data_IF_530777727845
#
_entry.id   IF_530777727845
#
_cell.length_a   1.000
_cell.length_b   1.000
_cell.length_c   1.000
_cell.angle_alpha   90.00
_cell.angle_beta   90.00
_cell.angle_gamma   90.00
#
_symmetry.space_group_name_H-M   'P 1'
#
loop_
_entity.id
_entity.type
_entity.pdbx_description
1 polymer ?
#
# COMPACT_ATOMS: atom_id res chain seq x y z
N UNK A 1 0.74 -16.50 -10.51
CA UNK A 1 1.87 -17.36 -9.65
C UNK A 1 2.15 -19.10 -10.04
N UNK A 2 3.48 -19.38 -10.09
CA UNK A 2 2.84 -20.92 -10.69
C UNK A 2 3.43 -21.31 -9.11
N UNK A 3 2.50 -22.37 -8.20
CA UNK A 3 2.36 -22.36 -6.86
C UNK A 3 3.60 -23.60 -6.94
N UNK A 4 4.63 -23.14 -6.65
CA UNK A 4 6.51 -23.76 -5.94
C UNK A 4 5.28 -24.77 -4.60
N UNK A 5 5.70 -25.65 -4.88
CA UNK A 5 5.29 -26.77 -4.19
C UNK A 5 6.89 -26.91 -3.38
N UNK A 6 6.79 -26.43 -2.20
CA UNK A 6 8.42 -26.10 -1.21
C UNK A 6 8.09 -27.22 -1.03
N UNK A 7 9.41 -28.03 -1.70
CA UNK A 7 9.88 -29.41 -0.94
C UNK A 7 11.20 -29.07 0.11
N UNK A 8 10.56 -29.62 1.09
CA UNK A 8 11.68 -29.46 2.75
C UNK A 8 11.23 -29.25 3.87
N UNK A 9 12.06 -29.41 4.66
CA UNK A 9 11.86 -28.81 5.83
C UNK A 9 11.22 -27.74 5.97
N UNK A 10 10.37 -27.85 7.34
CA UNK A 10 9.74 -26.37 7.92
C UNK A 10 10.61 -25.34 7.75
N UNK A 11 11.86 -25.15 8.42
CA UNK A 11 13.16 -23.99 8.30
C UNK A 11 13.22 -24.06 6.85
N UNK A 12 13.63 -24.54 6.06
CA UNK A 12 13.70 -24.91 4.22
C UNK A 12 12.61 -23.83 3.65
N UNK A 13 11.38 -23.66 4.00
CA UNK A 13 10.25 -23.19 3.43
C UNK A 13 10.11 -21.70 4.14
N UNK A 14 10.65 -21.59 5.44
CA UNK A 14 10.43 -20.25 5.94
C UNK A 14 11.64 -19.77 5.44
N UNK A 15 12.97 -19.93 5.42
CA UNK A 15 14.10 -19.06 4.68
C UNK A 15 13.78 -19.11 3.06
N UNK A 16 12.89 -20.00 2.33
CA UNK A 16 12.59 -19.80 1.16
C UNK A 16 12.07 -18.09 1.00
N UNK A 17 10.85 -18.18 1.84
CA UNK A 17 9.45 -17.22 1.70
C UNK A 17 10.43 -16.19 2.67
N UNK A 18 11.21 -16.17 3.38
CA UNK A 18 12.13 -14.71 3.87
C UNK A 18 12.63 -14.47 2.93
N UNK A 19 13.56 -15.44 2.49
CA UNK A 19 14.49 -14.73 1.16
C UNK A 19 13.40 -13.60 -0.34
N UNK A 20 12.25 -14.45 -0.06
CA UNK A 20 11.54 -13.94 -1.59
C UNK A 20 10.75 -12.86 -0.84
N UNK A 21 10.09 -12.40 0.64
CA UNK A 21 9.69 -11.15 1.12
C UNK A 21 10.69 -10.31 1.03
N UNK A 22 12.19 -10.44 1.36
CA UNK A 22 13.11 -9.12 1.23
C UNK A 22 12.88 -9.00 -0.21
N UNK A 23 13.04 -9.95 -1.47
CA UNK A 23 13.39 -9.80 -2.70
C UNK A 23 11.89 -8.31 -2.79
N UNK A 24 10.54 -9.06 -2.82
CA UNK A 24 9.63 -8.43 -2.93
C UNK A 24 9.30 -6.87 -1.99
N UNK A 25 10.28 -6.87 -0.96
CA UNK A 25 10.10 -5.67 -0.28
C UNK A 25 11.33 -4.72 -0.85
N UNK A 26 12.23 -5.23 -1.79
CA UNK A 26 13.06 -4.30 -2.56
C UNK A 26 12.72 -4.13 -4.11
N UNK A 27 11.75 -5.18 -4.37
CA UNK A 27 10.88 -4.22 -5.39
C UNK A 27 10.16 -3.29 -5.24
N UNK A 28 9.47 -3.00 -4.21
CA UNK A 28 8.52 -2.08 -3.77
C UNK A 28 7.02 -3.12 -4.15
N UNK A 29 7.39 -4.40 -3.68
CA UNK A 29 5.69 -5.24 -3.72
C UNK A 29 5.76 -5.46 -2.72
N UNK A 30 5.11 -4.56 -1.62
CA UNK A 30 4.73 -4.92 0.05
C UNK A 30 3.58 -5.74 -0.25
N UNK A 31 2.33 -5.85 -1.23
CA UNK A 31 1.49 -7.14 -1.33
C UNK A 31 1.90 -8.17 -1.15
N UNK A 32 3.07 -8.50 -2.31
CA UNK A 32 3.72 -10.19 -2.22
C UNK A 32 4.70 -10.24 -0.72
N UNK A 33 5.11 -9.59 -0.59
CA UNK A 33 6.20 -9.49 0.67
C UNK A 33 5.07 -9.70 1.94
N UNK A 34 4.14 -9.04 2.00
CA UNK A 34 3.05 -9.40 3.17
C UNK A 34 2.62 -11.08 3.21
N UNK A 35 2.61 -11.44 1.84
CA UNK A 35 1.77 -12.77 1.93
C UNK A 35 2.92 -13.79 2.44
N UNK A 36 3.83 -13.51 1.55
CA UNK A 36 5.04 -14.63 1.99
C UNK A 36 5.49 -14.52 3.54
N UNK A 37 5.78 -13.51 4.02
CA UNK A 37 6.29 -12.95 5.70
C UNK A 37 4.67 -13.83 6.52
N UNK A 38 3.33 -13.20 5.77
CA UNK A 38 2.34 -13.72 6.70
C UNK A 38 2.45 -15.56 7.37
N UNK A 39 2.80 -16.09 5.73
CA UNK A 39 2.83 -17.47 6.11
C UNK A 39 3.91 -17.97 6.77
N UNK A 40 4.74 -17.48 6.58
CA UNK A 40 6.12 -17.57 7.71
C UNK A 40 5.41 -17.66 9.24
N UNK A 41 4.97 -15.99 9.91
CA UNK A 41 4.45 -16.19 10.98
C UNK A 41 3.59 -17.42 11.26
N UNK A 42 2.83 -17.47 10.45
CA UNK A 42 1.51 -18.34 11.00
C UNK A 42 2.18 -19.93 11.16
N UNK A 43 2.99 -20.24 10.50
CA UNK A 43 3.58 -21.69 10.95
C UNK A 43 5.13 -20.97 12.05
N UNK A 44 5.75 -20.71 12.29
CA UNK A 44 6.87 -20.34 13.02
C UNK A 44 6.85 -18.70 13.48
N UNK A 45 5.64 -18.33 14.49
CA UNK A 45 6.14 -16.59 15.24
C UNK A 45 7.23 -15.64 15.30
N UNK A 46 8.08 -16.70 15.45
CA UNK A 46 9.07 -16.49 16.27
C UNK A 46 10.76 -16.57 15.35
N UNK A 47 10.28 -17.49 14.42
CA UNK A 47 11.17 -16.95 12.89
C UNK A 47 12.04 -15.94 12.58
N UNK A 48 12.96 -15.28 13.06
CA UNK A 48 13.77 -14.68 12.73
C UNK A 48 13.03 -12.95 13.15
N UNK A 49 13.56 -12.01 12.59
CA UNK A 49 12.78 -10.82 12.52
C UNK A 49 11.44 -10.39 11.83
N UNK A 50 10.95 -12.05 10.95
CA UNK A 50 9.67 -11.64 10.14
C UNK A 50 8.43 -11.51 10.86
N UNK A 51 8.14 -11.23 12.16
CA UNK A 51 7.35 -10.59 12.74
C UNK A 51 7.04 -9.08 12.82
N UNK A 52 8.50 -8.71 12.74
CA UNK A 52 8.88 -7.37 12.88
C UNK A 52 8.55 -6.70 11.03
N UNK A 53 9.19 -7.25 10.25
CA UNK A 53 9.09 -7.32 8.76
C UNK A 53 7.96 -7.54 8.34
N UNK A 54 6.42 -8.35 8.92
CA UNK A 54 5.17 -8.13 8.54
C UNK A 54 4.71 -6.91 8.94
N UNK A 55 5.22 -6.36 10.34
CA UNK A 55 4.40 -4.78 10.68
C UNK A 55 5.28 -3.55 9.30
N UNK A 56 5.91 -4.06 9.74
CA UNK A 56 6.97 -3.07 8.06
C UNK A 56 6.25 -2.59 6.91
N UNK A 57 5.81 -4.05 6.53
CA UNK A 57 5.47 -4.34 5.15
C UNK A 57 3.50 -4.10 5.30
N UNK A 58 3.28 -4.06 6.77
CA UNK A 58 1.97 -3.93 6.59
C UNK A 58 1.72 -2.03 6.24
N UNK A 59 2.46 -1.75 7.09
CA UNK A 59 2.68 -0.19 7.40
C UNK A 59 3.31 0.43 5.89
N UNK A 60 3.59 0.16 5.38
CA UNK A 60 4.41 0.39 4.00
C UNK A 60 3.12 0.82 2.92
N UNK A 61 2.28 -0.64 2.75
CA UNK A 61 1.21 -0.93 2.29
C UNK A 61 0.15 -0.43 2.29
N UNK A 62 0.00 0.29 3.36
CA UNK A 62 -1.28 1.22 3.81
C UNK A 62 -0.80 2.55 3.45
N UNK A 63 0.79 3.04 3.86
CA UNK A 63 0.78 4.40 3.44
C UNK A 63 0.49 4.41 1.72
N UNK A 64 0.83 3.20 0.85
CA UNK A 64 0.81 3.38 -0.69
C UNK A 64 -0.98 3.38 -0.63
N UNK A 65 -1.69 2.71 -0.58
CA UNK A 65 -3.16 2.56 -0.49
C UNK A 65 -3.45 3.70 0.05
N UNK A 66 -3.27 4.13 0.94
CA UNK A 66 -3.94 5.54 1.51
C UNK A 66 -3.69 6.82 0.92
N UNK A 67 -2.88 7.18 0.23
CA UNK A 67 -2.51 7.95 -1.06
C UNK A 67 -3.22 8.08 -2.58
N UNK A 68 -2.82 6.95 -2.79
CA UNK A 68 -3.93 6.38 -3.50
C UNK A 68 -5.42 6.59 -3.33
N UNK A 69 -6.36 6.47 -2.27
CA UNK A 69 -7.32 6.92 -2.16
C UNK A 69 -7.71 7.98 -1.47
N UNK A 70 -6.56 8.95 -1.10
CA UNK A 70 -6.65 10.10 -0.77
C UNK A 70 -7.22 10.90 -2.52
N UNK A 71 -5.95 10.75 -2.83
CA UNK A 71 -6.40 10.90 -4.60
C UNK A 71 -7.33 11.12 -5.29
N UNK A 72 -7.84 9.78 -5.11
CA UNK A 72 -9.15 9.43 -5.53
C UNK A 72 -10.75 9.54 -5.28
N UNK A 73 -10.10 9.90 -3.56
CA UNK A 73 -11.39 10.52 -2.97
C UNK A 73 -11.50 12.15 -3.32
N UNK A 74 -10.04 12.57 -3.16
CA UNK A 74 -10.39 13.92 -3.79
C UNK A 74 -10.84 14.88 -5.62
N UNK A 75 -10.37 13.83 -6.21
CA UNK A 75 -10.90 13.47 -7.72
C UNK A 75 -12.58 13.61 -7.58
N UNK A 76 -13.19 12.66 -6.91
CA UNK A 76 -14.88 12.32 -7.27
C UNK A 76 -15.20 13.67 -6.18
N UNK A 77 -14.60 14.58 -5.19
CA UNK A 77 -15.22 15.34 -4.56
C UNK A 77 -15.17 16.56 -5.82
N UNK A 78 -14.26 16.86 -6.66
CA UNK A 78 -14.30 18.46 -7.60
C UNK A 78 -15.19 17.81 -8.93
N UNK A 79 -15.25 16.60 -9.11
CA UNK A 79 -16.18 16.38 -9.77
C UNK A 79 -17.59 16.20 -9.17
N UNK A 80 -17.92 15.90 -8.34
CA UNK A 80 -19.73 15.96 -7.50
C UNK A 80 -19.76 17.45 -6.88
N UNK A 81 -18.36 18.22 -7.48
CA UNK A 81 -19.29 19.95 -6.94
C UNK A 81 -19.36 20.28 -8.17
N UNK A 82 -18.10 19.87 -9.26
CA UNK A 82 -18.67 20.59 -10.88
C UNK A 82 -20.02 20.20 -11.28
N UNK A 83 -20.90 18.71 -10.56
CA UNK A 83 -21.99 18.12 -11.50
C UNK A 83 -22.97 18.80 -10.59
N UNK A 84 -23.03 19.54 -9.21
CA UNK A 84 -23.78 20.41 -8.95
C UNK A 84 -23.58 21.88 -9.09
N UNK A 85 -22.87 22.34 -9.51
CA UNK A 85 -22.96 23.53 -10.31
C UNK A 85 -23.41 23.97 -11.65
N UNK A 86 -23.61 22.20 -12.22
CA UNK A 86 -24.15 22.05 -13.57
C UNK A 86 -22.74 22.22 -14.36
N UNK A 87 -21.75 22.56 -14.26
CA UNK A 87 -20.38 22.63 -15.40
C UNK A 87 -20.85 22.00 -16.76
N UNK A 88 -21.01 22.72 -17.77
CA UNK A 88 -21.72 22.24 -18.92
C UNK A 88 -20.94 21.28 -20.26
N UNK A 89 -19.33 21.72 -19.29
CA UNK A 89 -18.29 21.46 -20.52
C UNK A 89 -17.78 19.82 -19.60
N UNK A 90 -17.56 18.84 -20.51
CA UNK A 90 -16.82 17.45 -20.52
C UNK A 90 -15.16 17.96 -19.85
N UNK A 91 -14.45 18.86 -20.55
CA UNK A 91 -13.08 19.24 -20.11
C UNK A 91 -12.52 19.71 -19.25
N UNK A 92 -13.88 20.43 -18.79
CA UNK A 92 -13.81 21.27 -17.08
C UNK A 92 -14.05 19.49 -16.14
N UNK A 93 -14.86 19.12 -16.48
CA UNK A 93 -14.96 17.76 -15.44
C UNK A 93 -13.55 16.88 -15.49
N UNK A 94 -12.83 17.06 -16.16
CA UNK A 94 -11.78 16.30 -16.92
C UNK A 94 -10.71 17.02 -16.07
N UNK A 95 -10.51 18.35 -16.03
CA UNK A 95 -9.57 19.56 -15.12
C UNK A 95 -10.17 19.54 -13.81
N UNK A 96 -11.20 19.06 -13.26
CA UNK A 96 -11.67 19.06 -12.03
C UNK A 96 -11.18 17.60 -10.99
N UNK A 97 -11.13 16.71 -12.39
CA UNK A 97 -11.12 15.43 -11.74
C UNK A 97 -9.16 15.51 -11.58
N UNK A 98 -8.39 15.95 -12.25
CA UNK A 98 -7.10 15.99 -12.06
C UNK A 98 -6.27 16.90 -10.77
N UNK A 99 -7.51 17.76 -10.70
CA UNK A 99 -7.37 18.85 -9.87
C UNK A 99 -7.72 18.46 -8.47
N UNK A 100 -8.78 17.87 -8.51
CA UNK A 100 -9.04 17.27 -7.39
C UNK A 100 -8.09 16.16 -6.75
N UNK A 101 -7.36 14.96 -7.46
CA UNK A 101 -6.15 14.11 -7.24
C UNK A 101 -5.53 14.59 -7.43
N UNK A 102 -4.65 15.89 -7.13
CA UNK A 102 -3.68 16.42 -6.82
C UNK A 102 -3.72 17.23 -5.39
N UNK A 103 -4.95 17.43 -5.56
CA UNK A 103 -5.36 18.11 -3.79
C UNK A 103 -5.83 16.85 -2.71
N UNK A 104 -6.14 16.33 -3.43
CA UNK A 104 -6.60 15.19 -2.59
C UNK A 104 -4.71 14.07 -2.17
N UNK A 105 -4.32 13.94 -3.71
CA UNK A 105 -2.81 13.58 -2.83
C UNK A 105 -2.19 13.96 -1.54
N UNK A 106 -1.84 15.85 -1.74
CA UNK A 106 -1.38 16.70 -1.38
C UNK A 106 -2.08 16.46 0.10
N UNK A 107 -2.92 17.22 0.44
CA UNK A 107 -3.70 16.40 1.59
C UNK A 107 -2.79 15.03 2.44
N UNK A 108 -3.47 13.93 1.60
CA UNK A 108 -3.06 12.82 1.91
C UNK A 108 -1.58 12.66 2.42
N UNK A 109 -0.73 13.26 1.80
CA UNK A 109 0.75 13.68 1.98
C UNK A 109 1.21 14.49 3.25
N UNK A 110 0.37 15.54 3.58
CA UNK A 110 0.56 16.65 4.28
C UNK A 110 0.15 15.19 6.02
N UNK A 111 -1.33 14.92 6.09
CA UNK A 111 -1.69 14.01 7.36
C UNK A 111 -0.54 13.12 7.30
N UNK A 112 -0.31 12.50 6.40
CA UNK A 112 0.94 11.60 6.61
C UNK A 112 2.11 11.85 7.23
N UNK A 113 2.43 13.50 7.11
CA UNK A 113 3.75 14.32 7.50
C UNK A 113 3.92 14.32 8.85
N UNK A 114 2.13 14.83 9.36
CA UNK A 114 2.15 14.94 10.85
C UNK A 114 1.89 13.39 11.65
N UNK A 115 1.43 12.42 10.66
CA UNK A 115 1.39 11.04 11.78
C UNK A 115 2.99 10.48 11.71
N UNK A 116 4.06 11.18 11.32
CA UNK A 116 5.08 10.24 11.31
C UNK A 116 6.03 11.06 12.43
N UNK A 117 5.79 12.46 12.20
CA UNK A 117 6.31 13.28 13.66
C UNK A 117 6.12 12.91 14.57
N UNK A 118 4.65 12.28 14.82
CA UNK A 118 4.07 11.99 16.48
C UNK A 118 4.36 11.14 16.84
N UNK A 119 5.55 9.97 15.60
CA UNK A 119 5.82 8.69 16.43
C UNK A 119 7.30 8.17 16.91
N UNK A 120 8.24 9.33 16.34
CA UNK A 120 9.32 9.78 16.70
C UNK A 120 9.17 10.33 17.64
#
# INVERSE_FOLDING_TARGET
MPKQILTGTLEEQCEFLYNLALEKMAEGNYTGAQHALAEIVKHKPDYRDARKLLAEVKERKSEQTFLLLMSAFGAAAFVAVGSIIGVPNDLVYLALMVLGALAGYGCGNLVRSFRTRRVQ
#
